data_IF_766869533158
#
_entry.id   IF_766869533158
#
_cell.length_a   1.000
_cell.length_b   1.000
_cell.length_c   1.000
_cell.angle_alpha   90.00
_cell.angle_beta   90.00
_cell.angle_gamma   90.00
#
_symmetry.space_group_name_H-M   'P 1'
#
loop_
_entity.id
_entity.type
_entity.pdbx_description
1 polymer ?
#
# COMPACT_ATOMS: atom_id res chain seq x y z
N UNK A 1 -1.06 7.76 6.60
CA UNK A 1 -1.06 8.94 5.63
C UNK A 1 -1.88 7.78 3.99
N UNK A 2 -0.91 7.48 3.38
CA UNK A 2 -1.44 6.88 1.75
C UNK A 2 -2.64 5.90 1.81
N UNK A 3 -2.03 5.02 2.73
CA UNK A 3 -2.86 3.54 2.31
C UNK A 3 -4.41 4.70 3.22
N UNK A 4 -4.61 5.26 4.13
CA UNK A 4 -5.94 6.55 4.89
C UNK A 4 -6.42 7.01 3.96
N UNK A 5 -5.56 7.61 2.77
CA UNK A 5 -5.96 8.25 1.94
C UNK A 5 -6.75 7.55 0.54
N UNK A 6 -6.34 6.74 0.27
CA UNK A 6 -6.96 6.12 -0.34
C UNK A 6 -7.95 5.32 -0.27
N UNK A 7 -8.17 4.33 1.13
CA UNK A 7 -9.30 4.64 2.09
C UNK A 7 -10.50 5.64 1.96
N UNK A 8 -10.10 6.90 2.25
CA UNK A 8 -11.20 7.39 2.21
C UNK A 8 -11.64 7.90 1.02
N UNK A 9 -10.59 8.62 0.06
CA UNK A 9 -11.50 8.57 -1.69
C UNK A 9 -12.17 7.53 -1.83
N UNK A 10 -12.25 6.13 -1.56
CA UNK A 10 -12.81 4.88 -1.95
C UNK A 10 -14.27 4.76 -0.74
N UNK A 11 -14.85 5.10 0.13
CA UNK A 11 -15.28 4.95 1.00
C UNK A 11 -16.53 6.09 1.27
N UNK A 12 -15.65 6.91 1.26
CA UNK A 12 -16.00 8.51 1.54
C UNK A 12 -16.30 9.33 0.11
N UNK A 13 -17.60 10.34 0.44
CA UNK A 13 -17.82 11.13 -0.83
C UNK A 13 -18.73 13.10 -0.40
N UNK A 14 -18.16 13.27 -1.28
CA UNK A 14 -18.75 15.02 -0.78
C UNK A 14 -18.86 15.25 0.39
N UNK A 15 -19.01 16.12 1.34
CA UNK A 15 -18.73 16.29 2.52
C UNK A 15 -18.02 15.60 3.90
N UNK A 16 -18.34 14.48 3.71
CA UNK A 16 -17.40 13.45 4.35
C UNK A 16 -16.23 13.13 4.07
N UNK A 17 -15.82 13.13 2.60
CA UNK A 17 -14.63 13.72 1.76
C UNK A 17 -13.70 14.58 2.44
N UNK A 18 -14.73 15.84 2.28
CA UNK A 18 -13.98 17.59 2.01
C UNK A 18 -13.49 17.33 4.16
N UNK A 19 -14.58 16.71 5.02
CA UNK A 19 -13.93 16.66 5.90
C UNK A 19 -12.86 16.04 6.76
N UNK A 20 -12.68 14.68 5.62
CA UNK A 20 -11.34 14.00 5.95
C UNK A 20 -10.12 14.94 5.26
N UNK A 21 -10.47 15.28 4.29
CA UNK A 21 -9.51 15.92 3.50
C UNK A 21 -8.86 17.50 4.79
N UNK A 22 -9.56 17.51 5.12
CA UNK A 22 -9.64 19.24 6.00
C UNK A 22 -8.76 18.71 7.19
N UNK A 23 -9.04 17.55 7.92
CA UNK A 23 -8.07 16.80 9.33
C UNK A 23 -6.97 16.38 8.33
N UNK A 24 -7.02 15.65 7.49
CA UNK A 24 -5.56 15.22 6.83
C UNK A 24 -4.80 15.65 6.52
N UNK A 25 -5.20 17.18 6.21
CA UNK A 25 -4.07 18.40 6.35
C UNK A 25 -3.76 19.12 7.53
N UNK A 26 -4.07 19.13 8.28
CA UNK A 26 -4.02 19.32 9.83
C UNK A 26 -2.59 18.19 10.28
N UNK A 27 -3.10 16.71 10.37
CA UNK A 27 -2.35 15.97 10.42
C UNK A 27 -1.18 15.67 10.15
N UNK A 28 -1.17 15.71 8.83
CA UNK A 28 -0.50 14.91 7.75
C UNK A 28 1.07 16.11 7.97
N UNK A 29 1.50 16.82 8.36
CA UNK A 29 2.65 17.48 8.55
C UNK A 29 3.42 17.17 9.95
N UNK A 30 2.53 15.79 10.63
CA UNK A 30 2.92 15.43 12.40
C UNK A 30 3.44 14.25 11.99
N UNK A 31 3.11 13.95 10.43
CA UNK A 31 3.91 12.46 10.39
C UNK A 31 4.99 12.02 9.35
N UNK A 32 5.49 11.02 10.01
CA UNK A 32 7.50 11.39 9.58
C UNK A 32 6.77 10.36 7.77
N UNK A 33 7.09 10.64 7.08
CA UNK A 33 6.99 9.53 5.94
C UNK A 33 8.04 8.48 5.71
N UNK A 34 7.51 7.29 5.87
CA UNK A 34 8.20 5.74 5.79
C UNK A 34 9.63 6.21 4.76
N UNK A 35 10.64 5.57 4.84
CA UNK A 35 12.05 5.73 4.01
C UNK A 35 11.77 4.81 2.82
N UNK A 36 10.85 3.45 2.69
CA UNK A 36 10.49 2.29 1.85
C UNK A 36 8.79 1.96 1.88
N UNK A 37 8.13 1.57 1.43
CA UNK A 37 7.01 1.57 1.21
C UNK A 37 6.87 -0.08 0.32
N UNK A 38 5.92 -0.80 1.15
CA UNK A 38 6.06 -2.31 0.64
C UNK A 38 4.67 -2.84 -0.26
N UNK A 39 4.86 -2.86 -1.61
CA UNK A 39 2.93 -3.08 -2.04
C UNK A 39 2.98 -4.61 -2.07
N UNK A 40 2.05 -5.33 -1.74
CA UNK A 40 2.05 -7.00 -1.59
C UNK A 40 0.72 -6.84 -2.86
N UNK A 41 1.13 -7.37 -4.12
CA UNK A 41 0.12 -7.45 -5.02
C UNK A 41 0.34 -8.50 -5.68
N UNK A 42 -1.40 -8.59 -6.18
CA UNK A 42 -1.35 -10.28 -7.10
C UNK A 42 -2.41 -10.44 -7.80
N UNK A 43 -3.03 -11.05 -8.52
CA UNK A 43 -3.86 -11.47 -9.16
C UNK A 43 -5.65 -11.58 -8.36
N UNK A 44 -6.79 -10.33 -9.09
CA UNK A 44 -7.51 -10.18 -8.23
C UNK A 44 -8.36 -11.50 -7.80
N UNK A 45 -8.65 -12.92 -8.65
CA UNK A 45 -9.01 -13.56 -8.05
C UNK A 45 -8.13 -14.45 -7.11
N UNK A 46 -6.74 -14.39 -6.93
CA UNK A 46 -6.31 -14.72 -5.35
C UNK A 46 -6.14 -13.73 -4.62
N UNK A 47 -6.72 -12.72 -4.42
CA UNK A 47 -7.38 -11.87 -3.81
C UNK A 47 -8.62 -12.06 -3.25
N UNK A 48 -9.51 -12.22 -4.06
CA UNK A 48 -10.59 -12.51 -3.62
C UNK A 48 -10.92 -13.93 -3.05
N UNK A 49 -9.88 -14.82 -3.69
CA UNK A 49 -10.04 -16.36 -2.39
C UNK A 49 -9.88 -16.21 -1.02
N UNK A 50 -8.14 -15.11 -1.24
CA UNK A 50 -8.12 -14.80 0.45
C UNK A 50 -8.65 -14.48 1.25
N UNK A 51 -9.59 -12.93 0.82
CA UNK A 51 -10.37 -12.19 1.25
C UNK A 51 -11.61 -13.36 1.96
N UNK A 52 -12.01 -14.23 0.82
CA UNK A 52 -13.13 -15.11 0.89
C UNK A 52 -12.29 -16.12 1.93
N UNK A 53 -11.79 -16.65 2.23
CA UNK A 53 -10.69 -17.58 3.60
C UNK A 53 -10.65 -16.82 4.56
N UNK A 54 -10.72 -15.34 4.64
CA UNK A 54 -10.37 -15.09 5.77
C UNK A 54 -11.58 -15.21 6.73
N UNK A 55 -13.07 -15.52 6.04
CA UNK A 55 -14.18 -15.12 6.48
C UNK A 55 -14.71 -13.79 7.02
N UNK A 56 -13.91 -12.50 7.13
CA UNK A 56 -14.46 -11.68 8.24
C UNK A 56 -15.79 -10.93 7.44
N UNK A 57 -16.65 -10.58 8.56
CA UNK A 57 -17.88 -10.28 8.20
C UNK A 57 -17.85 -8.98 7.49
N UNK A 58 -17.55 -8.00 7.76
CA UNK A 58 -18.04 -6.81 6.99
C UNK A 58 -16.83 -6.90 5.43
N UNK A 59 -16.17 -8.18 5.03
CA UNK A 59 -15.33 -7.94 3.65
C UNK A 59 -16.07 -9.16 2.71
N UNK A 60 -17.42 -9.18 3.48
CA UNK A 60 -18.36 -10.25 2.57
C UNK A 60 -19.06 -9.87 0.99
N UNK A 61 -19.30 -7.92 1.08
CA UNK A 61 -19.68 -7.25 0.77
C UNK A 61 -19.03 -6.81 -0.92
N UNK A 62 -17.21 -7.27 -0.47
CA UNK A 62 -16.28 -6.94 -1.83
C UNK A 62 -16.43 -7.66 -3.33
N UNK A 63 -16.75 -7.07 -3.91
CA UNK A 63 -16.89 -7.95 -5.41
C UNK A 63 -15.53 -7.74 -6.26
N UNK A 64 -15.51 -8.21 -7.18
CA UNK A 64 -14.25 -9.19 -7.77
C UNK A 64 -14.12 -7.35 -8.54
N UNK A 65 -15.18 -6.62 -8.75
CA UNK A 65 -15.10 -5.13 -9.41
C UNK A 65 -14.38 -4.04 -8.19
N UNK A 66 -15.15 -4.15 -7.54
CA UNK A 66 -14.35 -3.37 -5.88
C UNK A 66 -12.76 -3.78 -6.18
N UNK A 67 -12.56 -4.88 -5.54
CA UNK A 67 -10.92 -5.59 -5.24
C UNK A 67 -10.36 -4.70 -6.45
N UNK A 68 -10.52 -4.91 -7.70
CA UNK A 68 -10.32 -4.58 -8.70
C UNK A 68 -9.79 -2.52 -8.56
N UNK A 69 -10.55 -2.29 -8.48
CA UNK A 69 -10.52 -0.71 -8.67
C UNK A 69 -10.03 -0.50 -7.21
N UNK A 70 -10.01 -1.07 -6.05
CA UNK A 70 -8.87 -1.20 -4.57
C UNK A 70 -7.38 -0.98 -5.42
N UNK A 71 -7.59 -2.29 -5.88
CA UNK A 71 -5.76 -2.92 -6.34
C UNK A 71 -5.20 -1.69 -7.27
N UNK A 72 -6.25 -1.37 -8.59
CA UNK A 72 -5.71 0.10 -9.10
C UNK A 72 -5.25 1.12 -8.69
N UNK A 73 -6.12 1.56 -7.98
CA UNK A 73 -5.74 2.63 -7.12
C UNK A 73 -4.80 2.62 -6.37
N UNK A 74 -4.16 1.75 -5.79
CA UNK A 74 -3.03 1.17 -4.77
C UNK A 74 -2.10 1.58 -6.16
N UNK A 75 -1.54 0.75 -7.03
CA UNK A 75 -0.92 0.61 -8.10
C UNK A 75 -0.37 2.38 -8.57
N UNK A 76 -1.67 2.80 -9.14
CA UNK A 76 -1.63 4.11 -9.49
C UNK A 76 -1.07 5.10 -8.35
N UNK A 77 -1.22 5.52 -7.19
CA UNK A 77 -0.66 5.82 -6.42
C UNK A 77 0.55 5.41 -6.06
N UNK A 78 1.15 4.49 -5.56
CA UNK A 78 2.58 4.20 -5.69
C UNK A 78 3.19 4.21 -6.56
N UNK A 79 3.10 4.36 -7.71
CA UNK A 79 3.53 5.21 -8.86
C UNK A 79 4.29 6.24 -9.19
N UNK A 80 3.14 6.88 -7.79
CA UNK A 80 3.05 8.19 -7.97
C UNK A 80 4.13 9.24 -7.09
N UNK A 81 4.11 7.54 -6.30
CA UNK A 81 5.05 8.07 -4.76
C UNK A 81 6.83 8.51 -4.81
N UNK A 82 7.15 9.44 -4.20
CA UNK A 82 8.44 9.58 -3.99
C UNK A 82 9.29 8.66 -3.54
N UNK A 83 8.97 8.35 -1.72
CA UNK A 83 9.09 7.13 -1.49
C UNK A 83 9.19 6.05 -2.29
N UNK A 84 10.42 4.92 -2.03
CA UNK A 84 10.96 4.32 -2.44
C UNK A 84 10.23 2.84 -2.23
N UNK A 85 9.67 2.55 -3.69
CA UNK A 85 8.62 1.38 -3.32
C UNK A 85 9.25 -0.36 -3.34
N UNK A 86 8.85 -0.88 -2.64
CA UNK A 86 9.34 -2.49 -2.70
C UNK A 86 8.00 -3.46 -3.06
N UNK A 87 8.27 -4.01 -4.77
CA UNK A 87 7.02 -4.50 -5.22
C UNK A 87 6.94 -6.34 -4.87
N UNK A 88 6.02 -6.92 -4.08
CA UNK A 88 5.70 -8.34 -3.82
C UNK A 88 4.73 -8.87 -4.85
N UNK A 89 5.48 -9.78 -5.26
CA UNK A 89 4.11 -10.67 -6.10
C UNK A 89 3.77 -11.37 -5.05
N UNK A 90 2.44 -11.72 -4.71
CA UNK A 90 1.92 -12.91 -3.65
C UNK A 90 1.45 -13.76 -4.37
N UNK A 91 1.51 -13.99 -5.46
CA UNK A 91 1.24 -15.33 -6.01
C UNK A 91 2.45 -16.06 -6.37
N UNK A 92 3.46 -15.44 -6.42
CA UNK A 92 4.51 -16.53 -6.56
C UNK A 92 5.54 -17.10 -5.50
N UNK A 93 5.42 -15.06 -4.38
CA UNK A 93 5.97 -15.45 -3.08
C UNK A 93 5.04 -15.04 -1.99
N UNK A 94 5.35 -16.69 -1.41
CA UNK A 94 4.78 -16.68 0.19
C UNK A 94 5.45 -16.24 0.96
N UNK A 95 5.11 -15.45 1.54
CA UNK A 95 5.74 -14.58 3.41
C UNK A 95 5.76 -15.22 4.47
N UNK A 96 4.29 -16.52 4.27
CA UNK A 96 4.48 -17.25 5.32
C UNK A 96 5.97 -17.98 5.57
N UNK A 97 6.72 -17.95 4.56
CA UNK A 97 8.11 -18.90 4.34
C UNK A 97 9.12 -17.97 5.07
N UNK A 98 10.43 -18.75 5.80
CA UNK A 98 11.06 -17.83 6.14
C UNK A 98 12.11 -17.45 5.11
N UNK A 99 12.33 -18.12 4.25
CA UNK A 99 12.80 -17.33 2.58
C UNK A 99 12.46 -16.62 2.23
N UNK A 100 10.97 -16.32 2.02
CA UNK A 100 10.87 -15.12 1.30
C UNK A 100 10.79 -14.00 2.14
N UNK A 101 10.68 -14.16 3.45
CA UNK A 101 10.83 -12.88 4.63
C UNK A 101 11.76 -12.26 4.51
N UNK A 102 13.20 -13.28 4.00
CA UNK A 102 14.77 -13.16 4.44
C UNK A 102 14.81 -11.51 2.99
N UNK A 103 14.37 -13.25 1.76
CA UNK A 103 14.42 -12.35 0.45
C UNK A 103 13.76 -10.76 0.56
N UNK A 104 12.52 -10.23 1.15
CA UNK A 104 12.21 -8.94 1.19
C UNK A 104 13.10 -8.02 2.14
N UNK A 105 13.42 -8.65 3.23
CA UNK A 105 14.76 -7.72 3.83
C UNK A 105 15.47 -7.35 3.41
N UNK A 106 16.27 -8.55 2.54
CA UNK A 106 16.70 -7.98 1.67
C UNK A 106 16.71 -6.97 0.62
N UNK A 107 15.78 -7.07 -0.03
CA UNK A 107 14.74 -5.97 -1.00
C UNK A 107 15.06 -4.48 -0.34
N UNK A 108 14.58 -4.42 1.08
CA UNK A 108 14.42 -3.55 1.43
C UNK A 108 15.35 -3.10 1.99
N UNK A 109 16.60 -3.63 2.59
CA UNK A 109 17.74 -3.16 2.59
C UNK A 109 18.69 -2.12 1.50
N UNK A 110 18.23 -2.86 0.31
CA UNK A 110 19.07 -2.43 -0.87
C UNK A 110 17.78 -0.76 -1.47
N UNK A 111 16.97 -1.16 -1.02
CA UNK A 111 16.45 0.21 -1.29
C UNK A 111 16.19 1.73 -0.28
N UNK A 112 16.37 1.02 1.03
CA UNK A 112 16.78 2.22 1.89
C UNK A 112 18.71 2.29 1.78
N UNK A 113 19.26 1.92 1.23
CA UNK A 113 20.91 1.85 0.80
C UNK A 113 21.11 2.78 -0.65
N UNK A 114 19.74 3.19 -1.16
CA UNK A 114 19.54 3.97 -2.80
C UNK A 114 19.07 5.04 -1.93
N UNK A 115 17.82 5.07 -1.39
CA UNK A 115 17.36 6.34 -0.36
C UNK A 115 18.48 7.29 0.35
N UNK A 116 19.19 6.48 0.98
CA UNK A 116 20.87 7.03 2.16
C UNK A 116 21.62 8.28 1.43
N UNK A 117 21.92 7.53 -0.04
CA UNK A 117 22.82 7.82 -1.27
C UNK A 117 22.37 8.94 -2.12
N UNK A 118 20.88 9.06 -2.09
CA UNK A 118 20.65 10.45 -2.39
C UNK A 118 20.30 11.73 -1.61
N UNK A 119 19.80 11.48 -0.46
CA UNK A 119 20.16 12.93 0.59
C UNK A 119 21.58 13.23 0.88
N UNK A 120 22.36 12.33 0.63
CA UNK A 120 23.93 12.60 0.64
C UNK A 120 24.26 14.02 -0.63
N UNK A 121 23.83 13.70 -1.59
CA UNK A 121 24.09 14.25 -2.52
C UNK A 121 23.33 15.98 -3.09
N UNK A 122 23.00 16.13 -2.07
CA UNK A 122 21.90 17.15 -1.97
C UNK A 122 22.69 18.13 -1.16
N UNK A 123 23.37 17.82 -0.16
CA UNK A 123 24.18 18.85 0.50
C UNK A 123 25.63 19.86 -0.43
#
# INVERSE_FOLDING_TARGET
YLQDRIYAEIWLAGEDLDTYRRVAAAVGPLVRPPDVLVLLDGPVALLMERIAARGRRYEKSFTEGFVRRLRDTYRRRLAEETTAVVRVDIARRDLREAGERRWLVGRIGEALGRTRNHDTATL
#
